data_IF_955145590513
#
_entry.id   IF_955145590513
#
_cell.length_a   1.000
_cell.length_b   1.000
_cell.length_c   1.000
_cell.angle_alpha   90.00
_cell.angle_beta   90.00
_cell.angle_gamma   90.00
#
_symmetry.space_group_name_H-M   'P 1'
#
loop_
_entity.id
_entity.type
_entity.pdbx_description
1 polymer ?
#
# COMPACT_ATOMS: atom_id res chain seq x y z
N UNK A 1 -25.08 14.64 9.92
CA UNK A 1 -24.48 15.06 10.05
C UNK A 1 -22.96 14.96 8.99
N UNK A 2 -22.25 15.60 8.90
CA UNK A 2 -21.56 15.71 7.68
C UNK A 2 -20.62 14.50 7.68
N UNK A 3 -20.59 13.29 6.91
CA UNK A 3 -19.72 12.20 6.45
C UNK A 3 -18.32 12.12 6.22
N UNK A 4 -17.62 11.44 6.93
CA UNK A 4 -16.08 11.39 6.74
C UNK A 4 -15.77 11.17 4.60
N UNK A 5 -14.80 11.57 4.02
CA UNK A 5 -14.86 11.66 2.69
C UNK A 5 -13.44 11.11 2.50
N UNK A 6 -13.18 9.55 1.54
CA UNK A 6 -12.14 9.35 1.30
C UNK A 6 -11.58 9.85 -0.03
N UNK A 7 -10.33 10.22 -0.53
CA UNK A 7 -10.40 10.29 -2.18
C UNK A 7 -9.68 9.36 -1.70
N UNK A 8 -10.03 8.53 -3.11
CA UNK A 8 -8.77 6.78 -2.83
C UNK A 8 -8.60 6.42 -4.76
N UNK A 9 -8.15 5.45 -4.55
CA UNK A 9 -8.05 4.56 -5.46
C UNK A 9 -8.13 3.05 -5.45
N UNK A 10 -8.33 1.98 -6.25
CA UNK A 10 -8.33 0.86 -5.47
C UNK A 10 -6.81 0.30 -6.42
N UNK A 11 -6.27 0.94 -7.15
CA UNK A 11 -4.41 0.65 -7.40
C UNK A 11 -3.75 1.67 -6.53
N UNK A 12 -4.38 2.47 -5.77
CA UNK A 12 -3.18 2.55 -4.88
C UNK A 12 -3.33 1.87 -3.51
N UNK A 13 -1.60 1.34 -3.10
CA UNK A 13 -1.31 0.52 -2.52
C UNK A 13 -1.75 1.36 -0.92
N UNK A 14 -1.34 2.63 -0.79
CA UNK A 14 -1.68 3.91 0.58
C UNK A 14 -2.86 3.93 0.76
N UNK A 15 -3.96 4.10 -0.64
CA UNK A 15 -5.43 4.53 -0.21
C UNK A 15 -6.27 3.29 -0.15
N UNK A 16 -5.61 2.11 -0.43
CA UNK A 16 -5.88 0.15 -0.04
C UNK A 16 -5.53 0.21 1.65
N UNK A 17 -4.53 0.80 1.77
CA UNK A 17 -4.48 0.58 3.31
C UNK A 17 -5.47 1.43 4.22
N UNK A 18 -5.79 2.79 4.31
CA UNK A 18 -6.66 3.96 4.25
C UNK A 18 -8.19 2.94 4.25
N UNK A 19 -8.06 2.35 3.20
CA UNK A 19 -9.70 1.48 3.02
C UNK A 19 -9.94 0.81 4.31
N UNK A 20 -8.98 -0.03 4.01
CA UNK A 20 -8.83 -1.25 4.74
C UNK A 20 -8.92 -1.06 6.31
N UNK A 21 -8.19 0.06 6.79
CA UNK A 21 -8.10 0.53 8.26
C UNK A 21 -9.65 0.82 8.66
N UNK A 22 -10.33 1.54 8.01
CA UNK A 22 -11.66 2.24 7.80
C UNK A 22 -12.93 1.17 8.13
N UNK A 23 -12.57 -0.15 7.13
CA UNK A 23 -13.66 -1.08 7.04
C UNK A 23 -13.21 -2.03 8.58
N UNK A 24 -11.81 -2.05 8.47
CA UNK A 24 -11.17 -2.85 9.92
C UNK A 24 -12.03 -2.66 11.45
N UNK A 25 -12.28 -0.92 11.30
CA UNK A 25 -12.57 -0.12 12.95
C UNK A 25 -14.84 -0.36 12.16
N UNK A 26 -15.13 -0.69 11.02
CA UNK A 26 -16.35 -0.58 10.93
C UNK A 26 -16.49 0.72 10.60
N UNK A 27 -16.00 1.68 10.27
CA UNK A 27 -16.53 3.04 9.72
C UNK A 27 -16.64 2.80 8.49
N UNK A 28 -16.10 2.54 7.73
CA UNK A 28 -16.53 2.36 6.45
C UNK A 28 -17.86 2.94 5.41
N UNK A 29 -18.85 2.20 6.55
CA UNK A 29 -20.53 2.54 5.89
C UNK A 29 -20.60 4.27 6.20
N UNK A 30 -19.53 4.64 7.01
CA UNK A 30 -19.72 6.46 7.21
C UNK A 30 -19.11 6.83 6.68
N UNK A 31 -18.44 6.17 5.28
CA UNK A 31 -17.50 7.50 4.64
C UNK A 31 -18.02 7.35 3.25
N UNK A 32 -17.86 8.33 2.73
CA UNK A 32 -17.85 8.65 1.03
C UNK A 32 -16.58 8.43 0.49
N UNK A 33 -16.63 7.40 -0.36
CA UNK A 33 -15.56 6.98 -1.38
C UNK A 33 -15.68 7.97 -2.83
N UNK A 34 -14.64 8.89 -2.63
CA UNK A 34 -14.44 9.50 -3.71
C UNK A 34 -13.44 8.93 -4.62
N UNK A 35 -13.57 8.21 -5.94
CA UNK A 35 -12.46 7.92 -6.87
C UNK A 35 -12.03 8.89 -7.48
N UNK A 36 -10.83 9.10 -7.47
CA UNK A 36 -9.81 10.04 -7.61
C UNK A 36 -8.55 9.41 -8.29
N UNK A 37 -8.35 9.58 -9.46
CA UNK A 37 -7.35 9.12 -10.50
C UNK A 37 -6.27 9.73 -9.73
N UNK A 38 -4.89 9.42 -9.79
CA UNK A 38 -3.45 10.19 -10.02
C UNK A 38 -2.83 9.33 -11.09
N UNK A 39 -1.76 9.81 -11.44
CA UNK A 39 -1.25 9.34 -12.68
C UNK A 39 0.15 10.17 -12.11
N UNK A 40 1.76 9.98 -11.66
CA UNK A 40 2.37 10.41 -11.35
C UNK A 40 3.26 11.10 -12.57
N UNK A 41 3.24 10.59 -13.91
CA UNK A 41 3.48 11.80 -14.82
C UNK A 41 2.52 12.40 -15.51
N UNK A 42 1.73 12.62 -14.67
CA UNK A 42 0.67 14.21 -15.02
C UNK A 42 -0.08 14.96 -14.07
N UNK A 43 -0.13 16.21 -14.32
CA UNK A 43 -0.62 17.02 -13.18
C UNK A 43 -1.74 16.51 -12.31
N UNK A 44 -1.86 16.56 -11.13
CA UNK A 44 -2.95 16.05 -10.50
C UNK A 44 -4.34 17.07 -10.81
N UNK A 45 -5.53 16.38 -10.53
CA UNK A 45 -6.51 17.06 -10.54
C UNK A 45 -6.58 18.15 -9.63
N UNK A 46 -6.99 19.86 -10.29
CA UNK A 46 -7.52 20.82 -9.39
C UNK A 46 -8.13 20.50 -8.45
N UNK A 47 -8.96 19.70 -8.06
CA UNK A 47 -10.03 19.49 -7.20
C UNK A 47 -9.08 18.44 -5.79
N UNK A 48 -8.07 17.69 -6.52
CA UNK A 48 -7.12 17.24 -5.16
C UNK A 48 -6.16 18.03 -4.93
N UNK A 49 -5.65 19.07 -5.44
CA UNK A 49 -4.46 19.76 -5.25
C UNK A 49 -5.27 20.69 -4.05
N UNK A 50 -6.57 21.19 -4.12
CA UNK A 50 -7.42 22.12 -3.31
C UNK A 50 -7.59 21.61 -1.72
N UNK A 51 -7.52 19.88 -1.91
CA UNK A 51 -7.52 19.00 -0.26
C UNK A 51 -5.81 19.00 -0.07
N UNK A 52 -4.91 18.45 -0.78
CA UNK A 52 -3.74 17.85 -0.60
C UNK A 52 -2.77 18.73 -1.89
N UNK A 53 -1.79 19.90 -1.54
CA UNK A 53 -1.04 20.05 -2.16
C UNK A 53 -0.31 19.25 -2.86
N UNK A 54 0.10 18.15 -2.34
CA UNK A 54 1.08 17.32 -2.63
C UNK A 54 0.72 16.14 -3.67
N UNK A 55 -0.80 16.99 -4.51
CA UNK A 55 -1.58 15.88 -5.50
C UNK A 55 -1.53 14.52 -5.08
N UNK A 56 -1.11 14.07 -3.74
CA UNK A 56 -1.76 12.63 -3.75
C UNK A 56 -2.77 12.00 -2.89
N UNK A 57 -3.10 10.72 -3.34
CA UNK A 57 -3.48 9.55 -2.83
C UNK A 57 -3.34 8.87 -1.72
N UNK A 58 -4.02 8.15 -0.18
CA UNK A 58 -5.02 8.82 0.10
C UNK A 58 -5.28 10.49 0.53
N UNK A 59 -6.40 10.63 1.00
CA UNK A 59 -6.92 12.07 1.52
C UNK A 59 -8.55 11.83 2.15
N UNK A 60 -8.32 11.55 3.80
CA UNK A 60 -9.38 11.71 4.40
C UNK A 60 -9.73 13.09 4.94
N UNK A 61 -10.82 13.71 4.26
CA UNK A 61 -11.79 14.65 4.52
C UNK A 61 -12.18 14.65 6.17
N UNK A 62 -12.30 15.07 6.88
CA UNK A 62 -12.93 15.11 8.34
C UNK A 62 -13.32 16.66 8.56
N UNK A 63 -15.16 16.30 8.86
CA UNK A 63 -16.03 17.45 8.94
C UNK A 63 -15.07 18.43 10.10
N UNK A 64 -14.83 19.68 9.98
CA UNK A 64 -14.36 20.18 11.24
C UNK A 64 -13.04 20.23 11.09
N UNK A 65 -12.28 18.98 11.30
CA UNK A 65 -11.11 19.19 10.89
C UNK A 65 -10.57 19.62 9.42
N UNK A 66 -9.22 19.78 9.00
CA UNK A 66 -8.69 19.95 7.77
C UNK A 66 -8.62 18.15 6.91
N UNK A 67 -8.03 18.51 5.60
CA UNK A 67 -8.27 17.08 5.10
C UNK A 67 -6.66 16.80 5.89
N UNK A 68 -6.52 14.94 6.02
CA UNK A 68 -5.64 14.41 6.45
C UNK A 68 -5.05 13.48 5.36
N UNK A 69 -3.71 13.82 5.23
CA UNK A 69 -2.68 13.10 4.30
C UNK A 69 -1.26 13.32 4.91
N UNK A 70 -0.64 12.00 4.70
CA UNK A 70 -0.52 11.04 4.06
C UNK A 70 -1.22 9.53 4.43
N UNK A 71 -1.84 8.65 4.28
CA UNK A 71 -1.78 7.87 4.88
C UNK A 71 -1.62 6.96 6.39
N UNK A 72 -0.08 7.50 6.39
CA UNK A 72 0.16 7.09 7.85
C UNK A 72 -0.89 8.01 8.57
N UNK A 73 -0.87 9.58 8.37
CA UNK A 73 -1.08 10.16 8.91
C UNK A 73 -3.00 9.87 9.71
N UNK A 74 -3.41 9.30 8.33
CA UNK A 74 -4.80 9.31 8.42
C UNK A 74 -4.68 7.79 9.08
N UNK A 75 -4.46 6.53 9.42
CA UNK A 75 -4.56 5.82 10.45
C UNK A 75 -3.84 5.60 12.12
N UNK A 76 -3.01 7.08 11.56
CA UNK A 76 -2.50 7.23 13.37
C UNK A 76 -3.23 8.53 13.60
N UNK A 77 -4.59 8.96 13.00
CA UNK A 77 -5.82 10.01 13.61
C UNK A 77 -6.36 8.77 13.74
N UNK A 78 -6.76 7.74 12.86
CA UNK A 78 -7.74 6.76 13.15
C UNK A 78 -7.80 5.98 14.52
N UNK A 79 -6.31 5.19 14.96
CA UNK A 79 -6.01 4.56 15.96
C UNK A 79 -6.40 6.07 17.09
N UNK A 80 -5.96 6.90 17.34
CA UNK A 80 -6.28 7.61 18.02
C UNK A 80 -7.79 8.04 18.66
N UNK A 81 -8.83 7.43 17.71
CA UNK A 81 -10.18 7.63 17.51
C UNK A 81 -10.75 6.33 18.22
N UNK A 82 -9.94 4.90 17.87
CA UNK A 82 -10.25 3.82 18.27
C UNK A 82 -9.10 2.78 18.87
N UNK A 83 -8.43 3.51 19.97
CA UNK A 83 -7.18 2.49 19.73
C UNK A 83 -7.04 0.96 20.04
N UNK A 84 -5.98 0.40 19.83
CA UNK A 84 -5.75 -1.01 19.92
C UNK A 84 -6.43 -1.95 19.02
N UNK A 85 -6.84 -1.43 18.35
CA UNK A 85 -7.65 -2.50 16.79
C UNK A 85 -6.58 -1.69 15.72
N UNK A 86 -5.57 -0.87 15.07
CA UNK A 86 -5.06 -0.26 14.00
C UNK A 86 -3.79 -0.63 14.84
N UNK A 87 -3.27 -0.29 16.16
CA UNK A 87 -2.01 -0.74 16.29
C UNK A 87 -2.31 -1.11 17.90
N UNK A 88 -1.86 -2.25 18.31
CA UNK A 88 -1.94 -3.02 19.77
C UNK A 88 -1.60 -2.07 21.08
N UNK A 89 -2.60 -2.15 21.88
CA UNK A 89 -2.42 -1.18 23.50
C UNK A 89 -1.25 -1.25 23.48
N UNK A 90 -0.39 -2.62 23.85
CA UNK A 90 1.17 -3.43 24.08
C UNK A 90 2.11 -2.18 23.46
N UNK A 91 3.05 -1.47 24.12
CA UNK A 91 3.90 -0.62 23.38
C UNK A 91 5.05 -0.88 22.71
N UNK A 92 5.20 -2.61 23.06
CA UNK A 92 6.19 -2.94 22.32
C UNK A 92 5.62 -3.51 21.16
N UNK A 93 4.42 -4.35 20.88
CA UNK A 93 4.05 -4.61 19.89
C UNK A 93 3.04 -3.44 19.07
N UNK A 94 2.81 -2.06 19.75
CA UNK A 94 2.76 -1.47 19.07
C UNK A 94 3.93 -0.82 18.20
N UNK A 95 4.77 -0.93 18.27
CA UNK A 95 6.29 -0.42 17.72
C UNK A 95 6.51 -1.30 16.90
N UNK A 96 6.52 -2.71 17.03
CA UNK A 96 6.29 -3.64 16.09
C UNK A 96 5.96 -3.52 14.55
N UNK A 97 4.25 -3.37 14.93
CA UNK A 97 3.68 -3.08 14.18
C UNK A 97 3.83 -1.61 13.32
N UNK A 98 4.46 -0.58 14.00
CA UNK A 98 4.69 1.06 13.10
C UNK A 98 6.06 0.03 12.16
N UNK A 99 7.02 -0.33 13.05
CA UNK A 99 8.30 -1.07 12.22
C UNK A 99 7.92 -1.93 10.94
N UNK A 100 6.66 -2.91 10.85
CA UNK A 100 6.64 -3.77 10.27
C UNK A 100 5.92 -2.67 8.69
N UNK A 101 4.79 -1.74 9.18
CA UNK A 101 3.94 -0.89 8.54
C UNK A 101 5.15 -0.02 7.56
N UNK A 102 6.29 0.47 8.62
CA UNK A 102 7.48 1.57 7.61
C UNK A 102 8.40 0.67 6.86
N UNK A 103 8.41 -0.72 7.08
CA UNK A 103 9.32 -1.11 5.99
C UNK A 103 8.43 -1.75 4.68
N UNK A 104 7.30 -2.17 4.91
CA UNK A 104 6.31 -2.53 3.96
C UNK A 104 5.88 -0.64 3.15
N UNK A 105 5.52 0.16 3.36
CA UNK A 105 5.38 1.40 2.83
C UNK A 105 6.57 1.47 2.21
N UNK A 106 7.85 1.39 2.82
CA UNK A 106 8.86 1.95 2.23
C UNK A 106 9.42 0.98 0.97
N UNK A 107 9.31 0.00 1.02
CA UNK A 107 9.32 -1.46 -0.02
C UNK A 107 8.15 -0.81 -1.16
N UNK A 108 7.02 -0.52 -1.03
CA UNK A 108 6.02 0.43 -1.71
C UNK A 108 6.61 1.24 -2.90
N UNK A 109 6.93 2.62 -1.97
CA UNK A 109 7.30 3.37 -2.39
C UNK A 109 8.57 3.10 -3.54
N UNK A 110 9.84 2.27 -3.10
CA UNK A 110 11.20 1.73 -4.12
C UNK A 110 9.92 1.53 -5.50
N UNK A 111 8.77 0.29 -5.37
CA UNK A 111 8.33 0.27 -6.35
C UNK A 111 7.56 0.64 -6.61
N UNK A 112 7.11 2.07 -6.57
CA UNK A 112 6.21 3.09 -7.21
C UNK A 112 7.06 3.77 -8.25
N UNK A 113 7.99 4.38 -7.77
CA UNK A 113 9.40 5.20 -7.69
C UNK A 113 9.69 4.70 -9.40
N UNK A 114 10.25 3.22 -8.89
CA UNK A 114 10.72 2.33 -9.80
C UNK A 114 9.81 2.11 -11.17
N UNK A 115 9.04 1.63 -10.78
CA UNK A 115 7.82 1.60 -12.23
C UNK A 115 7.64 3.22 -12.61
N UNK A 116 7.73 4.01 -12.29
CA UNK A 116 7.62 5.41 -12.87
C UNK A 116 8.87 5.81 -13.50
N UNK A 117 10.27 5.57 -13.17
CA UNK A 117 11.47 5.20 -13.60
C UNK A 117 11.40 4.44 -15.31
N UNK A 118 11.15 3.21 -14.64
CA UNK A 118 10.75 2.89 -16.47
C UNK A 118 10.19 2.78 -17.24
N UNK A 119 8.83 3.36 -16.73
CA UNK A 119 7.91 4.20 -17.41
C UNK A 119 8.46 5.70 -18.51
N UNK A 120 9.85 5.78 -18.21
CA UNK A 120 10.38 6.92 -19.13
C UNK A 120 11.20 6.23 -20.58
N UNK A 121 11.22 5.07 -20.52
CA UNK A 121 11.68 4.15 -21.93
C UNK A 121 12.84 4.60 -21.70
N UNK A 122 13.58 4.83 -23.22
CA UNK A 122 14.92 5.16 -23.73
C UNK A 122 15.25 6.75 -22.72
N UNK A 123 14.61 7.26 -21.78
CA UNK A 123 15.07 8.57 -21.04
C UNK A 123 15.04 7.97 -19.19
N UNK A 124 15.37 6.50 -19.57
CA UNK A 124 15.63 6.31 -18.21
C UNK A 124 17.06 6.29 -17.69
N UNK A 125 16.94 6.21 -16.21
CA UNK A 125 18.54 6.02 -15.78
C UNK A 125 18.29 4.89 -15.44
N UNK A 126 19.54 3.80 -15.82
CA UNK A 126 19.99 2.99 -15.10
C UNK A 126 20.25 2.95 -13.77
N UNK A 127 21.22 3.90 -13.38
CA UNK A 127 21.65 3.19 -12.22
C UNK A 127 20.53 4.13 -11.66
N UNK A 128 19.85 4.67 -11.34
CA UNK A 128 18.44 5.02 -10.29
C UNK A 128 17.67 3.39 -10.44
N UNK A 129 17.49 3.19 -11.35
CA UNK A 129 16.82 1.76 -11.66
C UNK A 129 17.61 0.55 -10.66
N UNK A 130 18.87 0.89 -11.43
CA UNK A 130 19.42 -0.44 -10.31
C UNK A 130 19.39 -0.24 -8.49
N UNK A 131 19.50 1.27 -8.62
CA UNK A 131 18.99 1.67 -6.63
C UNK A 131 17.92 1.03 -6.32
N UNK A 132 17.16 0.93 -6.99
CA UNK A 132 15.73 0.64 -6.52
C UNK A 132 15.45 -0.89 -6.80
N UNK A 133 16.07 -1.33 -7.76
CA UNK A 133 16.29 -3.25 -7.96
C UNK A 133 16.79 -3.55 -6.32
N UNK A 134 17.97 -3.14 -6.06
CA UNK A 134 19.21 -3.13 -4.61
C UNK A 134 17.98 -3.27 -3.55
N UNK A 135 17.23 -1.64 -3.26
CA UNK A 135 16.78 -1.93 -2.33
C UNK A 135 15.02 -3.14 -2.15
N UNK A 136 14.70 -2.95 -3.10
CA UNK A 136 13.40 -4.16 -3.47
C UNK A 136 14.09 -5.16 -2.88
N UNK A 137 15.09 -5.90 -3.15
CA UNK A 137 15.81 -7.11 -3.31
C UNK A 137 16.26 -7.41 -1.66
N UNK A 138 17.00 -5.86 -1.06
CA UNK A 138 17.30 -6.38 0.70
C UNK A 138 16.12 -5.99 1.54
N UNK A 139 15.04 -5.57 0.73
CA UNK A 139 13.64 -5.08 1.35
C UNK A 139 12.78 -6.67 2.31
N UNK A 140 12.71 -7.45 0.76
CA UNK A 140 12.09 -8.58 1.14
C UNK A 140 12.68 -9.82 1.53
N UNK A 141 13.52 -9.86 1.77
CA UNK A 141 14.37 -10.91 2.86
C UNK A 141 13.88 -11.06 4.10
N UNK A 142 13.89 -9.43 4.88
CA UNK A 142 13.40 -8.86 5.96
C UNK A 142 12.34 -9.05 5.92
N UNK A 143 11.30 -8.71 5.09
CA UNK A 143 9.36 -9.18 5.00
C UNK A 143 9.43 -10.62 5.43
N UNK A 144 10.05 -11.77 4.47
CA UNK A 144 10.36 -12.95 4.51
C UNK A 144 10.81 -13.43 6.33
N UNK A 145 11.64 -13.06 6.58
CA UNK A 145 11.98 -13.51 7.83
C UNK A 145 10.88 -12.83 9.08
N UNK A 146 9.97 -11.80 8.87
CA UNK A 146 9.07 -11.25 9.92
C UNK A 146 7.39 -12.34 9.54
N UNK A 147 7.55 -12.46 8.34
CA UNK A 147 6.17 -13.14 7.93
C UNK A 147 5.39 -14.22 8.74
N UNK A 148 6.56 -15.05 9.29
CA UNK A 148 6.23 -16.32 10.12
C UNK A 148 5.41 -15.96 11.84
N UNK A 149 5.94 -14.72 12.00
CA UNK A 149 5.30 -13.84 13.38
C UNK A 149 4.04 -13.38 13.25
N UNK A 150 3.55 -13.33 12.29
CA UNK A 150 1.75 -12.50 11.93
C UNK A 150 1.01 -13.66 11.93
N UNK A 151 0.15 -13.28 12.53
CA UNK A 151 -0.92 -14.37 12.75
C UNK A 151 -2.20 -13.29 12.11
N UNK A 152 -2.58 -14.16 10.59
CA UNK A 152 -2.98 -13.94 9.86
C UNK A 152 -5.31 -13.49 10.61
N UNK A 153 -5.25 -13.99 11.32
CA UNK A 153 -6.75 -13.77 12.30
C UNK A 153 -6.33 -12.60 12.74
N UNK A 154 -5.37 -12.07 13.09
CA UNK A 154 -5.23 -10.77 14.15
C UNK A 154 -5.07 -9.40 13.43
N UNK A 155 -5.37 -9.15 12.32
CA UNK A 155 -4.66 -7.99 11.17
C UNK A 155 -4.74 -6.51 12.05
N UNK A 156 -4.01 -6.07 12.20
CA UNK A 156 -3.39 -4.51 12.22
C UNK A 156 -2.72 -4.09 10.94
N UNK A 157 -2.36 -2.70 11.14
CA UNK A 157 -2.05 -1.76 9.98
C UNK A 157 -0.70 -2.13 9.45
N UNK A 158 -0.26 -2.68 10.24
CA UNK A 158 1.50 -3.38 9.65
C UNK A 158 1.15 -4.58 8.68
N UNK A 159 0.21 -5.46 8.84
CA UNK A 159 -0.26 -6.29 8.25
C UNK A 159 -0.86 -6.13 6.99
N UNK A 160 -1.48 -4.89 7.17
CA UNK A 160 -2.45 -4.38 5.77
C UNK A 160 -1.46 -3.81 4.98
N UNK A 161 -0.22 -3.00 5.58
CA UNK A 161 0.71 -2.51 4.85
C UNK A 161 1.26 -3.79 4.10
N UNK A 162 1.37 -4.27 4.75
CA UNK A 162 2.38 -5.45 3.95
C UNK A 162 1.74 -6.20 2.58
N UNK A 163 0.57 -6.50 3.01
CA UNK A 163 -0.70 -6.67 2.03
C UNK A 163 -0.70 -6.20 0.83
N UNK A 164 -0.80 -4.99 1.27
CA UNK A 164 -1.19 -3.70 -0.09
C UNK A 164 0.30 -4.18 -1.14
N UNK A 165 1.88 -3.80 0.19
CA UNK A 165 2.90 -3.85 -0.66
C UNK A 165 3.25 -5.19 -1.91
N UNK A 166 3.00 -6.53 -0.80
CA UNK A 166 2.85 -7.66 -2.02
C UNK A 166 1.69 -7.63 -3.05
N UNK A 167 0.37 -7.32 -2.94
CA UNK A 167 -0.18 -7.24 -3.92
C UNK A 167 -0.08 -6.08 -5.10
N UNK A 168 1.22 -5.29 -4.60
CA UNK A 168 1.81 -4.48 -5.92
C UNK A 168 2.72 -5.29 -6.75
N UNK A 169 3.24 -6.38 -6.07
CA UNK A 169 4.13 -7.50 -7.07
C UNK A 169 3.07 -7.86 -7.28
N UNK A 170 2.23 -8.67 -7.56
CA UNK A 170 1.05 -9.27 -8.37
C UNK A 170 0.65 -8.77 -9.21
N UNK A 171 0.32 -6.84 -8.81
CA UNK A 171 -0.53 -6.34 -9.88
C UNK A 171 1.01 -5.64 -11.23
N UNK A 172 1.82 -5.46 -10.72
CA UNK A 172 2.68 -4.21 -11.03
C UNK A 172 3.87 -4.94 -11.25
N UNK A 173 4.30 -6.11 -10.77
CA UNK A 173 5.70 -6.92 -11.30
C UNK A 173 5.07 -8.24 -11.01
N UNK A 174 4.33 -8.96 -12.00
CA UNK A 174 3.68 -10.25 -11.96
C UNK A 174 4.79 -11.10 -12.69
N UNK A 175 5.70 -10.86 -13.05
CA UNK A 175 6.74 -11.89 -13.49
C UNK A 175 7.83 -12.07 -12.38
N UNK A 176 7.56 -11.41 -11.63
CA UNK A 176 8.95 -11.31 -10.34
C UNK A 176 9.14 -12.42 -9.54
N UNK A 177 8.06 -13.66 -9.72
CA UNK A 177 8.15 -14.56 -8.75
C UNK A 177 8.56 -14.56 -7.89
N UNK A 178 8.20 -13.75 -7.21
CA UNK A 178 8.60 -13.33 -5.31
C UNK A 178 7.64 -14.49 -4.72
N UNK A 179 7.02 -15.16 -5.21
CA UNK A 179 6.36 -16.47 -3.82
C UNK A 179 7.39 -17.70 -4.13
N UNK A 180 8.16 -17.75 -5.03
CA UNK A 180 9.14 -18.98 -4.88
C UNK A 180 10.18 -18.84 -4.24
N UNK A 181 10.67 -17.23 -4.56
CA UNK A 181 11.89 -16.71 -3.12
C UNK A 181 11.39 -16.78 -1.87
N UNK A 182 10.19 -16.46 -1.47
CA UNK A 182 9.90 -16.10 -0.20
C UNK A 182 8.66 -16.67 0.00
N UNK A 183 8.60 -17.97 0.42
CA UNK A 183 7.86 -18.93 0.87
C UNK A 183 6.88 -18.37 2.41
N UNK A 184 7.22 -18.00 3.34
CA UNK A 184 7.12 -17.49 4.12
C UNK A 184 5.76 -16.35 3.81
N UNK A 185 5.91 -15.23 3.48
CA UNK A 185 5.48 -14.36 2.55
C UNK A 185 4.51 -14.56 2.04
N UNK A 186 4.88 -15.79 1.25
CA UNK A 186 3.56 -16.27 0.30
C UNK A 186 2.37 -17.40 0.91
N UNK A 187 2.78 -18.16 2.15
CA UNK A 187 1.96 -18.61 2.55
C UNK A 187 1.17 -17.68 3.66
N UNK A 188 1.90 -16.74 4.40
CA UNK A 188 0.96 -15.68 5.15
C UNK A 188 0.08 -14.64 4.34
N UNK A 189 0.72 -14.42 3.17
CA UNK A 189 -0.06 -13.59 2.06
C UNK A 189 -1.48 -14.31 1.74
N UNK A 190 -1.11 -15.90 1.38
CA UNK A 190 -2.26 -16.41 1.39
C UNK A 190 -3.27 -16.89 2.35
N UNK A 191 -3.07 -16.70 3.56
CA UNK A 191 -3.56 -17.07 5.14
C UNK A 191 -4.63 -15.78 5.58
N UNK A 192 -4.06 -14.76 5.07
CA UNK A 192 -4.43 -13.63 4.90
C UNK A 192 -5.38 -13.01 4.64
N UNK A 193 -5.27 -13.86 3.11
CA UNK A 193 -6.33 -13.45 2.31
C UNK A 193 -7.37 -13.97 2.58
N UNK A 194 -7.98 -14.20 3.84
CA UNK A 194 -8.84 -15.23 3.66
C UNK A 194 -9.72 -14.11 4.45
N UNK A 195 -9.03 -13.27 5.03
CA UNK A 195 -9.76 -12.08 6.00
C UNK A 195 -10.51 -11.38 5.63
N UNK A 196 -12.04 -11.61 6.31
CA UNK A 196 -13.13 -10.30 5.84
C UNK A 196 -12.72 -9.45 5.12
N UNK A 197 -11.78 -8.30 6.07
CA UNK A 197 -11.04 -6.70 5.20
C UNK A 197 -10.63 -7.28 3.96
N UNK A 198 -9.39 -7.98 4.16
CA UNK A 198 -8.54 -8.33 2.58
C UNK A 198 -9.49 -8.74 1.52
N UNK A 199 -9.90 -9.59 1.75
CA UNK A 199 -10.98 -10.69 0.66
C UNK A 199 -12.28 -9.44 -0.03
N UNK A 200 -12.14 -8.54 0.89
CA UNK A 200 -13.72 -6.82 0.45
C UNK A 200 -13.19 -5.99 -0.54
N UNK A 201 -11.20 -6.17 -0.48
CA UNK A 201 -11.01 -5.22 -1.13
C UNK A 201 -9.81 -5.39 -1.65
N UNK A 202 -10.01 -6.46 -3.04
CA UNK A 202 -8.99 -6.82 -4.13
C UNK A 202 -8.48 -5.63 -4.79
N UNK A 203 -7.27 -5.73 -5.54
CA UNK A 203 -7.18 -4.88 -7.45
C UNK A 203 -8.26 -5.40 -8.09
N UNK A 204 -8.67 -4.20 -8.55
CA UNK A 204 -9.58 -4.68 -9.68
C UNK A 204 -8.59 -4.52 -10.91
N UNK A 205 -8.79 -5.99 -11.94
CA UNK A 205 -8.03 -5.87 -12.98
C UNK A 205 -8.52 -5.73 -13.97
N UNK A 206 -10.04 -5.66 -14.01
CA UNK A 206 -10.50 -5.12 -15.59
C UNK A 206 -10.98 -3.68 -15.82
N UNK A 207 -10.59 -2.56 -14.74
CA UNK A 207 -10.37 -1.22 -15.58
C UNK A 207 -9.27 -1.13 -16.55
N UNK A 208 -9.35 -0.11 -17.53
CA UNK A 208 -8.08 -0.45 -18.54
C UNK A 208 -6.94 0.70 -17.71
N UNK A 209 -6.15 -0.23 -17.65
CA UNK A 209 -4.53 0.79 -17.58
C UNK A 209 -4.70 1.44 -18.99
N UNK A 210 -4.32 2.95 -18.63
CA UNK A 210 -4.25 3.63 -19.53
C UNK A 210 -2.90 3.78 -19.70
N UNK A 211 -1.57 2.89 -19.30
CA UNK A 211 -0.43 2.53 -19.65
C UNK A 211 -0.39 1.46 -20.43
N UNK A 212 -0.83 1.80 -22.02
CA UNK A 212 -0.87 0.43 -22.79
C UNK A 212 0.04 -0.15 -23.48
N UNK A 213 1.46 0.26 -22.64
CA UNK A 213 2.99 0.43 -23.20
C UNK A 213 3.89 -0.33 -21.68
N UNK A 214 3.45 -0.30 -20.98
CA UNK A 214 4.38 -0.55 -20.01
C UNK A 214 5.23 -1.70 -19.86
N UNK A 215 6.17 -1.41 -20.28
CA UNK A 215 7.06 -2.96 -20.24
C UNK A 215 7.76 -3.18 -18.94
N UNK A 216 7.79 -5.00 -19.30
CA UNK A 216 7.59 -6.37 -18.39
C UNK A 216 8.34 -5.69 -17.93
N UNK A 217 8.05 -4.82 -16.39
CA UNK A 217 8.89 -5.02 -15.22
C UNK A 217 10.17 -5.57 -14.69
N UNK A 218 11.16 -5.01 -14.59
CA UNK A 218 12.80 -5.85 -14.79
C UNK A 218 12.86 -6.25 -13.30
N UNK A 219 12.24 -7.00 -12.82
CA UNK A 219 12.50 -7.45 -11.10
C UNK A 219 12.00 -9.00 -11.33
N UNK A 220 13.28 -10.02 -10.83
CA UNK A 220 13.05 -11.50 -11.18
C UNK A 220 13.50 -11.62 -9.52
N UNK A 221 12.94 -12.47 -8.70
CA UNK A 221 13.43 -13.31 -7.68
C UNK A 221 13.96 -14.84 -8.06
N UNK A 222 15.18 -15.32 -8.32
CA UNK A 222 15.64 -16.58 -8.44
C UNK A 222 15.68 -17.20 -6.78
N UNK A 223 15.74 -18.53 -7.05
CA UNK A 223 15.65 -19.39 -5.50
C UNK A 223 16.80 -19.17 -4.84
N UNK A 224 18.27 -18.35 -5.57
CA UNK A 224 19.27 -18.28 -4.58
C UNK A 224 20.04 -16.94 -4.50
N UNK A 225 18.82 -16.19 -4.26
CA UNK A 225 18.83 -14.65 -3.68
C UNK A 225 18.81 -14.73 -1.94
#
# INVERSE_FOLDING_TARGET
MSKLTLLWSPRSPYARKALMALDLLGLLPQVDLRLTRVALPMPPDPALLAENPLGKIPVLVVPGLGPLFDSRLIVSWLDRQTPGVLFPADPAAHLETERLETLADGVTDVLLLWRTEESRGDRKNPQIAAGFETKVRTGMPVLEAIAPTLDPSSLNVGQIALRCCLDQLDFRYAACNWRAAFPALAAWHAAVGAHRVIAAHPIPTDLPDHNTGVAVMPLSFTETN
#
